data_IF_068127870262
#
_entry.id   IF_068127870262
#
_cell.length_a   1.000
_cell.length_b   1.000
_cell.length_c   1.000
_cell.angle_alpha   90.00
_cell.angle_beta   90.00
_cell.angle_gamma   90.00
#
_symmetry.space_group_name_H-M   'P 1'
#
loop_
_entity.id
_entity.type
_entity.pdbx_description
1 polymer ?
#
# COMPACT_ATOMS: atom_id res chain seq x y z
N UNK A 1 -8.36 22.64 10.18
CA UNK A 1 -9.38 22.07 9.73
C UNK A 1 -9.09 20.85 8.10
N UNK A 2 -8.40 22.12 7.24
CA UNK A 2 -7.79 20.77 6.01
C UNK A 2 -7.02 19.93 6.09
N UNK A 3 -5.70 19.37 7.29
CA UNK A 3 -5.17 18.48 7.53
C UNK A 3 -6.09 17.29 8.08
N UNK A 4 -7.18 17.39 9.12
CA UNK A 4 -8.57 16.61 9.13
C UNK A 4 -8.64 16.37 8.15
N UNK A 5 -9.27 16.91 6.84
CA UNK A 5 -10.08 16.53 6.09
C UNK A 5 -9.28 15.53 4.80
N UNK A 6 -7.70 16.00 5.08
CA UNK A 6 -7.11 14.80 4.52
C UNK A 6 -6.36 13.33 4.81
N UNK A 7 -6.68 13.34 6.28
CA UNK A 7 -6.28 11.97 7.06
C UNK A 7 -7.67 11.44 6.92
N UNK A 8 -8.74 11.96 6.82
CA UNK A 8 -10.25 11.38 7.17
C UNK A 8 -10.49 10.25 5.94
N UNK A 9 -10.21 11.60 4.39
CA UNK A 9 -9.61 10.80 3.15
C UNK A 9 -8.53 9.86 2.84
N UNK A 10 -7.93 10.18 3.57
CA UNK A 10 -6.94 8.81 4.00
C UNK A 10 -6.81 7.63 4.19
N UNK A 11 -7.88 7.51 5.74
CA UNK A 11 -8.76 6.48 6.57
C UNK A 11 -10.15 5.66 5.27
N UNK A 12 -11.02 7.02 4.48
CA UNK A 12 -11.63 6.57 3.75
C UNK A 12 -11.07 5.27 2.51
N UNK A 13 -9.72 5.79 1.86
CA UNK A 13 -9.13 5.33 0.83
C UNK A 13 -8.75 4.20 1.42
N UNK A 14 -8.11 3.77 2.47
CA UNK A 14 -7.64 2.38 3.32
C UNK A 14 -9.07 2.08 3.75
N UNK A 15 -10.07 2.18 4.18
CA UNK A 15 -11.22 1.51 4.58
C UNK A 15 -12.18 0.80 3.08
N UNK A 16 -11.78 1.26 2.12
CA UNK A 16 -12.67 0.60 0.83
C UNK A 16 -12.00 0.43 0.17
N UNK A 17 -10.28 0.30 0.31
CA UNK A 17 -9.65 -1.00 -0.27
C UNK A 17 -9.58 -1.73 0.16
N UNK A 18 -9.81 -1.84 1.65
CA UNK A 18 -9.77 -2.98 2.19
C UNK A 18 -10.97 -3.99 2.65
N UNK A 19 -12.15 -3.57 2.88
CA UNK A 19 -13.67 -3.84 2.83
C UNK A 19 -14.70 -3.54 1.51
N UNK A 20 -14.05 -2.74 0.49
CA UNK A 20 -14.86 -2.44 -0.72
C UNK A 20 -15.48 -1.36 -0.53
N UNK A 21 -16.27 -1.38 0.84
CA UNK A 21 -17.51 -0.37 1.14
C UNK A 21 -17.57 -0.09 2.34
N UNK A 22 -17.63 1.38 2.89
CA UNK A 22 -17.51 1.88 4.27
C UNK A 22 -18.92 0.48 4.88
N UNK A 23 -19.72 0.59 4.15
CA UNK A 23 -21.06 -0.10 4.79
C UNK A 23 -20.81 -1.93 5.20
N UNK A 24 -19.93 -2.13 4.26
CA UNK A 24 -19.75 -3.45 4.57
C UNK A 24 -18.48 -3.42 5.84
N UNK A 25 -17.52 -3.06 5.70
CA UNK A 25 -16.34 -2.49 6.89
C UNK A 25 -17.31 -2.32 8.17
N UNK A 26 -18.26 -1.63 8.32
CA UNK A 26 -19.14 -1.11 9.51
C UNK A 26 -20.00 -2.45 9.99
N UNK A 27 -20.90 -2.99 9.05
CA UNK A 27 -21.73 -4.12 9.60
C UNK A 27 -20.76 -4.94 10.09
N UNK A 28 -20.34 -6.04 9.00
CA UNK A 28 -19.04 -7.02 9.80
C UNK A 28 -18.99 -6.79 11.14
N UNK A 29 -19.18 -7.87 11.87
CA UNK A 29 -18.76 -7.45 13.27
C UNK A 29 -17.31 -8.17 13.76
N UNK A 30 -16.53 -8.70 12.73
CA UNK A 30 -15.28 -9.25 12.67
C UNK A 30 -14.39 -8.20 12.41
N UNK A 31 -14.60 -7.22 11.82
CA UNK A 31 -14.01 -5.92 11.51
C UNK A 31 -13.65 -5.50 12.79
N UNK A 32 -14.03 -5.66 13.81
CA UNK A 32 -14.86 -4.57 15.09
C UNK A 32 -13.24 -4.38 15.61
N UNK A 33 -12.57 -5.36 15.51
CA UNK A 33 -11.35 -5.52 16.31
C UNK A 33 -10.06 -4.70 15.78
N UNK A 34 -10.45 -4.89 14.35
CA UNK A 34 -9.50 -4.54 13.22
C UNK A 34 -9.56 -3.02 13.06
N UNK A 35 -10.86 -2.19 13.24
CA UNK A 35 -10.95 -1.05 13.30
C UNK A 35 -10.69 -0.55 14.75
N UNK A 36 -11.31 -1.02 15.84
CA UNK A 36 -10.66 -0.39 17.25
C UNK A 36 -9.10 -0.10 17.07
N UNK A 37 -8.21 -1.02 16.20
CA UNK A 37 -6.77 -0.74 16.39
C UNK A 37 -6.67 0.58 15.15
N UNK A 38 -7.43 0.68 14.17
CA UNK A 38 -7.06 2.02 12.95
C UNK A 38 -7.75 2.88 13.93
N UNK A 39 -8.50 2.90 14.77
CA UNK A 39 -9.04 3.92 15.15
C UNK A 39 -8.39 4.60 16.76
N UNK A 40 -8.02 3.71 17.11
CA UNK A 40 -6.57 4.22 18.25
C UNK A 40 -5.11 4.24 17.67
N UNK A 41 -5.12 4.15 16.30
CA UNK A 41 -3.50 5.18 16.09
C UNK A 41 -4.22 6.37 15.24
N UNK A 42 -5.07 6.62 14.64
CA UNK A 42 -5.60 7.62 14.00
C UNK A 42 -6.08 8.59 15.42
N UNK A 43 -6.13 8.72 16.50
CA UNK A 43 -6.39 9.05 17.76
C UNK A 43 -5.51 9.34 18.77
N UNK A 44 -4.29 8.64 18.21
CA UNK A 44 -2.96 8.61 18.69
C UNK A 44 -2.47 9.91 18.27
N UNK A 45 -2.57 9.90 16.62
CA UNK A 45 -1.88 10.97 15.57
C UNK A 45 -2.46 12.31 16.23
N UNK A 46 -3.85 12.35 16.11
CA UNK A 46 -4.61 13.41 16.54
C UNK A 46 -4.42 13.67 17.92
N UNK A 47 -4.03 13.41 18.87
CA UNK A 47 -4.18 13.42 20.85
C UNK A 47 -2.38 14.18 20.51
N UNK A 48 -1.41 13.15 20.03
CA UNK A 48 -0.13 13.74 20.21
C UNK A 48 -0.17 15.34 19.30
N UNK A 49 -0.63 16.11 19.12
CA UNK A 49 -0.50 17.14 18.22
C UNK A 49 0.20 18.28 19.35
N UNK A 50 1.19 18.22 20.10
CA UNK A 50 2.02 19.10 20.94
C UNK A 50 3.10 19.56 19.86
N UNK A 51 3.67 18.69 18.76
CA UNK A 51 4.80 19.27 17.89
C UNK A 51 4.42 19.10 16.90
N UNK A 52 4.16 19.79 15.62
CA UNK A 52 3.77 20.10 14.43
C UNK A 52 4.92 20.13 13.69
N UNK A 53 5.74 18.95 13.21
CA UNK A 53 7.04 19.31 12.39
C UNK A 53 6.57 19.37 11.02
N UNK A 54 7.17 19.80 9.87
CA UNK A 54 7.08 19.72 8.05
C UNK A 54 6.71 18.15 7.95
N UNK A 55 7.98 17.11 8.48
CA UNK A 55 7.77 15.37 7.91
C UNK A 55 6.12 15.45 8.59
N UNK A 56 5.46 16.04 9.53
CA UNK A 56 3.82 15.70 9.66
C UNK A 56 3.47 16.13 8.09
N UNK A 57 3.27 16.87 7.85
CA UNK A 57 2.15 16.90 6.63
C UNK A 57 2.39 16.23 5.55
N UNK A 58 3.45 16.36 5.04
CA UNK A 58 4.16 15.17 3.79
C UNK A 58 3.59 13.97 3.97
N UNK A 59 3.39 13.55 5.54
CA UNK A 59 2.78 11.93 5.86
C UNK A 59 1.16 12.40 5.88
N UNK A 60 0.30 13.23 5.83
CA UNK A 60 -0.81 13.72 5.43
C UNK A 60 -1.31 13.49 4.25
N UNK A 61 -0.34 13.97 3.29
CA UNK A 61 -0.69 13.60 1.43
C UNK A 61 -0.63 11.85 1.16
N UNK A 62 -1.82 11.65 0.63
CA UNK A 62 -2.13 10.37 0.19
C UNK A 62 -0.90 9.86 -0.95
N UNK A 63 -0.39 10.47 -1.61
CA UNK A 63 0.44 10.39 -2.47
C UNK A 63 2.01 9.59 -2.36
N UNK A 64 2.04 8.61 -3.11
CA UNK A 64 3.57 8.32 -2.45
C UNK A 64 4.69 9.34 -2.64
N UNK A 65 5.61 9.04 -1.98
CA UNK A 65 6.86 10.05 -1.80
C UNK A 65 8.27 9.13 -2.79
N UNK A 66 7.84 9.67 -4.15
CA UNK A 66 8.67 9.23 -5.39
C UNK A 66 10.04 10.04 -5.05
N UNK A 67 11.40 8.90 -5.33
CA UNK A 67 12.65 9.02 -5.65
C UNK A 67 12.76 9.43 -6.75
N UNK A 68 13.30 10.60 -7.35
CA UNK A 68 13.76 9.82 -9.30
C UNK A 68 15.20 9.23 -8.99
N UNK A 69 15.35 8.41 -9.85
CA UNK A 69 16.32 7.05 -9.75
C UNK A 69 17.17 7.89 -11.18
N UNK A 70 18.28 7.58 -11.31
CA UNK A 70 19.28 7.77 -12.51
C UNK A 70 18.80 6.82 -13.71
N UNK A 71 18.63 6.64 -14.74
CA UNK A 71 18.07 6.32 -15.88
C UNK A 71 18.56 4.89 -15.91
N UNK A 72 19.00 4.61 -15.70
CA UNK A 72 19.88 3.49 -16.03
C UNK A 72 19.91 2.22 -14.69
N UNK A 73 19.17 2.66 -13.69
CA UNK A 73 18.65 2.06 -12.84
C UNK A 73 17.22 1.96 -12.69
N UNK A 74 17.01 3.24 -13.34
CA UNK A 74 15.26 2.97 -13.50
C UNK A 74 15.17 1.63 -14.33
N UNK A 75 15.90 1.63 -15.06
CA UNK A 75 15.36 0.89 -16.03
C UNK A 75 15.76 -0.66 -15.72
N UNK A 76 16.47 -0.99 -15.07
CA UNK A 76 16.93 -2.06 -14.48
C UNK A 76 16.04 -2.34 -13.46
N UNK A 77 15.10 -1.64 -12.40
CA UNK A 77 13.87 -1.76 -11.82
C UNK A 77 12.86 -2.72 -12.56
N UNK A 78 12.79 -1.23 -13.74
CA UNK A 78 11.71 -1.33 -14.29
C UNK A 78 11.39 -2.92 -14.81
N UNK A 79 12.90 -3.34 -15.55
CA UNK A 79 13.03 -4.65 -16.52
C UNK A 79 12.74 -5.92 -15.07
N UNK A 80 12.91 -5.74 -13.91
CA UNK A 80 12.76 -6.73 -13.32
C UNK A 80 11.25 -6.75 -12.36
N UNK A 81 10.31 -5.92 -12.62
CA UNK A 81 9.19 -5.29 -12.08
C UNK A 81 8.21 -6.55 -13.26
N UNK A 82 8.80 -5.89 -14.61
CA UNK A 82 8.35 -6.32 -15.73
C UNK A 82 8.29 -8.06 -16.12
N UNK A 83 9.81 -8.39 -15.37
CA UNK A 83 9.96 -10.40 -15.44
C UNK A 83 8.87 -10.42 -14.09
N UNK A 84 8.73 -9.89 -13.08
CA UNK A 84 7.79 -10.21 -12.37
C UNK A 84 6.35 -10.13 -12.61
N UNK A 85 5.90 -9.65 -13.22
CA UNK A 85 4.53 -9.30 -13.65
C UNK A 85 3.88 -10.89 -14.97
N UNK A 86 5.50 -10.47 -15.94
CA UNK A 86 5.51 -11.49 -16.93
C UNK A 86 5.82 -13.11 -16.52
N UNK A 87 6.47 -13.35 -15.19
CA UNK A 87 6.15 -14.45 -14.95
C UNK A 87 5.52 -15.94 -15.51
N UNK A 88 5.14 -16.27 -16.13
CA UNK A 88 4.25 -17.37 -16.35
C UNK A 88 5.27 -18.58 -15.72
N UNK A 89 4.16 -19.53 -14.63
CA UNK A 89 4.53 -20.37 -14.44
C UNK A 89 5.45 -21.89 -15.26
N UNK A 90 5.49 -21.30 -16.89
CA UNK A 90 5.17 -22.80 -17.71
C UNK A 90 6.81 -23.36 -17.96
N UNK A 91 7.51 -23.75 -16.37
CA UNK A 91 8.58 -24.09 -16.36
C UNK A 91 8.63 -25.68 -15.41
N UNK A 92 7.89 -26.15 -15.24
CA UNK A 92 7.98 -27.68 -14.68
C UNK A 92 6.57 -28.73 -14.91
N UNK A 93 6.80 -29.11 -16.26
CA UNK A 93 5.39 -30.30 -16.90
C UNK A 93 5.15 -29.68 -17.71
N UNK A 94 4.80 -29.90 -18.92
CA UNK A 94 4.07 -30.00 -20.19
C UNK A 94 2.55 -31.29 -20.06
N UNK A 95 2.33 -31.03 -18.74
CA UNK A 95 0.83 -32.20 -18.17
C UNK A 95 0.29 -31.53 -17.39
N UNK A 96 0.29 -30.25 -17.08
CA UNK A 96 -1.20 -29.66 -16.98
C UNK A 96 -1.30 -28.15 -17.05
N UNK A 97 -2.36 -27.76 -17.83
CA UNK A 97 -3.01 -26.18 -17.75
C UNK A 97 -2.22 -25.39 -16.50
N UNK A 98 -1.35 -25.14 -16.21
CA UNK A 98 -1.26 -24.06 -15.59
C UNK A 98 -1.04 -22.68 -15.86
N UNK A 99 -2.62 -22.27 -15.98
CA UNK A 99 -2.89 -21.38 -16.26
C UNK A 99 -3.08 -20.61 -15.02
N UNK A 100 -2.74 -19.13 -15.39
CA UNK A 100 -2.79 -18.32 -13.45
C UNK A 100 -3.72 -17.72 -13.41
N UNK A 101 -3.98 -18.09 -12.13
CA UNK A 101 -5.44 -17.57 -10.97
C UNK A 101 -6.03 -16.83 -10.81
N UNK A 102 -4.72 -15.65 -11.18
CA UNK A 102 -5.16 -14.35 -10.49
C UNK A 102 -3.95 -13.62 -11.97
N UNK A 103 -4.63 -12.69 -12.27
CA UNK A 103 -3.70 -11.53 -13.36
C UNK A 103 -3.10 -10.58 -12.24
N UNK A 104 -1.56 -10.30 -12.64
CA UNK A 104 -1.47 -9.04 -11.94
C UNK A 104 -1.28 -8.02 -12.79
N UNK A 105 -2.34 -7.08 -11.67
CA UNK A 105 -2.87 -5.35 -12.30
C UNK A 105 -1.57 -4.87 -12.39
N UNK A 106 -0.82 -4.91 -11.67
CA UNK A 106 0.76 -4.14 -11.61
C UNK A 106 1.52 -4.04 -10.28
N UNK A 107 2.87 -4.09 -9.77
CA UNK A 107 3.62 -3.51 -9.32
C UNK A 107 4.37 -2.43 -8.62
N UNK A 108 4.81 -2.38 -7.50
CA UNK A 108 5.57 -1.11 -7.18
C UNK A 108 6.69 -1.60 -6.10
N UNK A 109 7.26 -0.95 -6.53
CA UNK A 109 8.65 -0.50 -4.97
C UNK A 109 8.83 0.24 -4.08
N UNK A 110 8.86 -0.08 -2.69
CA UNK A 110 9.30 0.93 -2.00
C UNK A 110 10.76 0.26 -1.43
N UNK A 111 11.41 1.49 -1.17
CA UNK A 111 12.83 1.78 -0.36
C UNK A 111 12.53 2.81 1.02
N UNK A 112 13.00 1.90 1.95
CA UNK A 112 12.84 2.98 3.23
C UNK A 112 11.48 3.61 3.20
N UNK A 113 10.56 3.89 2.99
CA UNK A 113 9.42 4.17 2.90
C UNK A 113 9.41 5.37 1.82
N UNK A 114 9.85 5.13 0.53
CA UNK A 114 9.82 6.39 -0.33
C UNK A 114 9.56 5.16 -1.62
N UNK A 115 8.70 5.57 -2.14
CA UNK A 115 8.63 4.59 -4.11
C UNK A 115 9.49 4.86 -4.70
N UNK A 116 10.28 4.07 -5.34
CA UNK A 116 11.74 3.92 -6.37
C UNK A 116 10.69 3.92 -7.58
N UNK A 117 9.60 2.90 -8.12
CA UNK A 117 9.01 2.57 -9.21
C UNK A 117 7.66 2.17 -8.95
N UNK A 118 6.83 2.13 -10.05
CA UNK A 118 5.70 1.95 -9.87
C UNK A 118 4.92 1.78 -11.31
N UNK A 119 4.65 0.12 -11.99
CA UNK A 119 3.73 0.02 -12.50
C UNK A 119 2.01 0.22 -12.72
N UNK A 120 1.64 0.44 -11.45
CA UNK A 120 0.53 0.51 -10.75
C UNK A 120 -0.12 1.93 -11.31
N UNK A 121 -1.51 2.15 -11.39
CA UNK A 121 -2.45 3.17 -11.75
C UNK A 121 -1.91 4.16 -10.68
N UNK A 122 -2.32 5.28 -10.84
CA UNK A 122 -2.25 6.10 -9.62
C UNK A 122 -3.40 6.35 -8.73
N UNK A 123 -4.32 6.00 -8.97
CA UNK A 123 -5.22 5.84 -7.70
C UNK A 123 -4.97 4.22 -7.51
N UNK A 124 -4.81 3.16 -7.43
CA UNK A 124 -4.36 2.02 -7.16
C UNK A 124 -3.23 2.12 -6.18
N UNK A 125 -1.74 2.51 -6.88
CA UNK A 125 -0.98 3.27 -6.27
C UNK A 125 -1.13 4.40 -4.72
N UNK A 126 -2.33 5.00 -4.90
CA UNK A 126 -3.08 5.64 -3.90
C UNK A 126 -3.67 4.76 -2.20
N UNK A 127 -3.81 4.16 -3.03
CA UNK A 127 -4.56 2.37 -1.92
C UNK A 127 -3.48 1.43 -1.62
N UNK A 128 -2.37 1.48 -2.39
CA UNK A 128 -1.29 0.82 -1.62
C UNK A 128 -0.46 1.69 -0.91
N UNK A 129 -0.13 2.40 -1.32
CA UNK A 129 0.24 3.41 -0.50
C UNK A 129 -0.37 3.30 0.80
N UNK A 130 -1.76 4.21 0.96
CA UNK A 130 -2.52 4.14 2.19
C UNK A 130 -2.41 2.72 2.86
N UNK A 131 -2.69 1.48 2.30
CA UNK A 131 -2.67 0.21 2.93
C UNK A 131 -1.16 -0.39 3.92
N UNK A 132 -0.09 0.21 3.07
CA UNK A 132 1.31 0.48 3.39
C UNK A 132 1.26 1.40 4.52
N UNK A 133 1.20 2.31 5.14
CA UNK A 133 0.86 3.08 5.86
C UNK A 133 0.44 2.86 7.36
N UNK A 134 -1.14 2.52 6.63
CA UNK A 134 -2.11 1.99 7.97
C UNK A 134 -1.83 1.08 8.84
N UNK A 135 -1.21 -0.04 7.73
CA UNK A 135 -0.72 -0.97 8.86
C UNK A 135 1.33 -1.10 8.78
N UNK A 136 1.60 0.19 8.64
CA UNK A 136 3.01 0.36 9.68
C UNK A 136 3.78 -0.36 8.85
N UNK A 137 3.92 -0.75 7.90
CA UNK A 137 4.89 -1.27 6.64
C UNK A 137 6.27 0.01 6.49
N UNK A 138 5.50 0.91 6.24
CA UNK A 138 6.75 1.62 5.18
C UNK A 138 7.24 1.96 6.47
N UNK A 139 6.63 2.31 7.95
CA UNK A 139 7.50 3.04 9.02
C UNK A 139 8.44 1.77 9.28
N UNK A 140 7.75 0.37 9.64
CA UNK A 140 8.56 -1.17 9.76
C UNK A 140 9.69 -0.88 8.32
N UNK A 141 9.76 -0.56 7.45
CA UNK A 141 11.22 -0.90 6.61
C UNK A 141 11.90 0.14 6.91
N UNK A 142 12.16 1.36 7.62
CA UNK A 142 12.70 2.63 8.00
C UNK A 142 13.20 2.32 9.22
N UNK A 143 13.15 1.56 10.07
CA UNK A 143 13.50 1.63 11.50
C UNK A 143 14.06 -0.26 11.84
N UNK A 144 13.32 -1.01 11.15
CA UNK A 144 13.82 -2.46 11.85
C UNK A 144 14.96 -3.15 10.22
N UNK A 145 15.55 -4.09 10.64
CA UNK A 145 16.36 -4.74 9.85
C UNK A 145 15.57 -6.04 9.23
N UNK A 146 14.47 -6.47 9.00
CA UNK A 146 13.21 -7.48 8.66
C UNK A 146 14.10 -7.79 7.32
N UNK A 147 13.97 -9.18 7.55
CA UNK A 147 14.79 -10.11 6.70
C UNK A 147 13.81 -10.95 5.66
N UNK A 148 12.61 -10.76 6.27
CA UNK A 148 11.52 -11.12 5.04
C UNK A 148 10.12 -10.88 5.97
N UNK A 149 9.15 -10.68 4.60
CA UNK A 149 7.55 -10.35 5.20
C UNK A 149 7.04 -10.49 4.35
N UNK A 150 6.11 -11.38 3.95
CA UNK A 150 5.06 -11.52 3.21
C UNK A 150 3.65 -11.42 3.67
N UNK A 151 2.89 -10.45 2.68
CA UNK A 151 1.77 -10.30 3.13
C UNK A 151 0.95 -10.54 2.56
N UNK A 152 -0.15 -11.35 2.45
CA UNK A 152 -0.95 -12.00 1.77
C UNK A 152 -2.48 -11.54 2.36
N UNK A 153 -3.34 -10.77 1.42
CA UNK A 153 -4.46 -10.32 2.17
C UNK A 153 -5.65 -9.97 0.35
N UNK A 154 -7.14 -10.15 0.87
CA UNK A 154 -7.89 -9.86 -0.34
C UNK A 154 -7.72 -8.26 0.19
N UNK A 155 -8.16 -7.72 -1.10
CA UNK A 155 -8.47 -6.15 -1.01
C UNK A 155 -9.13 -5.69 -2.22
N UNK A 156 -9.79 -4.42 -2.77
CA UNK A 156 -10.62 -3.88 -3.83
C UNK A 156 -9.85 -2.95 -4.07
N UNK A 157 -9.02 -3.10 -5.20
CA UNK A 157 -8.22 -2.13 -5.73
C UNK A 157 -9.12 -1.19 -6.80
N UNK A 158 -8.87 0.41 -6.61
CA UNK A 158 -10.13 1.61 -6.99
C UNK A 158 -10.48 0.85 -8.88
N UNK A 159 -9.28 0.14 -9.45
CA UNK A 159 -9.22 -0.14 -10.75
C UNK A 159 -10.37 -1.46 -11.36
N UNK A 160 -10.86 -1.72 -10.18
CA UNK A 160 -11.48 -2.97 -10.68
C UNK A 160 -13.30 -3.12 -10.18
#
# INVERSE_FOLDING_TARGET
>A
LKEAVLLNNSLILYLRFVYQTLSRCFSNKENHCALDRVFSLVQTLYLSSSDFTLQRFEALLPAAHLIALPRDAQVQIDDALSELESNDFGGYNDDEDCQRLYSIIGSCLFYKGYLLASHMTREDLMDINAFCRHNGLLSLSRVESVRNVVVWKEVYPASC
#
